data_IF_230599225593
#
_entry.id   IF_230599225593
#
_cell.length_a   1.000
_cell.length_b   1.000
_cell.length_c   1.000
_cell.angle_alpha   90.00
_cell.angle_beta   90.00
_cell.angle_gamma   90.00
#
_symmetry.space_group_name_H-M   'P 1'
#
loop_
_entity.id
_entity.type
_entity.pdbx_description
1 polymer ?
#
# COMPACT_ATOMS: atom_id res chain seq x y z
N UNK A 1 -1.42 -65.80 56.57
CA UNK A 1 -0.94 -66.76 55.25
C UNK A 1 -0.87 -65.89 54.46
N UNK A 2 0.09 -65.18 53.72
CA UNK A 2 0.58 -64.73 52.37
C UNK A 2 -0.61 -63.47 51.31
N UNK A 3 0.33 -62.72 51.76
CA UNK A 3 1.93 -62.07 51.24
C UNK A 3 1.44 -61.88 49.59
N UNK A 4 1.27 -60.30 49.56
CA UNK A 4 1.03 -60.23 48.03
C UNK A 4 1.48 -58.82 48.12
N UNK A 5 2.68 -57.83 47.62
CA UNK A 5 3.22 -56.76 47.27
C UNK A 5 3.14 -56.14 45.79
N UNK A 6 2.42 -55.37 45.81
CA UNK A 6 2.43 -54.72 44.74
C UNK A 6 2.91 -53.15 44.41
N UNK A 7 4.01 -53.05 44.05
CA UNK A 7 4.82 -52.12 43.28
C UNK A 7 4.50 -51.66 42.32
N UNK A 8 4.78 -50.45 41.74
CA UNK A 8 4.47 -49.66 40.58
C UNK A 8 3.50 -48.92 40.04
N UNK A 9 3.02 -47.76 39.71
CA UNK A 9 3.99 -46.87 38.70
C UNK A 9 3.55 -45.28 39.29
N UNK A 10 4.38 -44.42 39.70
CA UNK A 10 4.00 -42.93 39.23
C UNK A 10 4.13 -42.60 38.01
N UNK A 11 3.21 -42.18 36.85
CA UNK A 11 4.04 -41.91 35.74
C UNK A 11 3.28 -40.45 35.38
N UNK A 12 4.69 -39.70 35.90
CA UNK A 12 4.94 -38.49 35.32
C UNK A 12 4.17 -38.29 34.15
N UNK A 13 3.06 -37.39 33.86
CA UNK A 13 2.87 -36.59 32.55
C UNK A 13 3.21 -35.70 32.43
N UNK A 14 4.33 -35.41 31.67
CA UNK A 14 5.15 -34.38 30.92
C UNK A 14 4.54 -33.67 30.23
N UNK A 15 3.85 -32.52 30.77
CA UNK A 15 3.23 -31.82 29.65
C UNK A 15 4.23 -30.56 28.66
N UNK A 16 4.17 -31.30 27.30
CA UNK A 16 4.87 -30.23 26.41
C UNK A 16 4.06 -29.29 25.79
N UNK A 17 5.01 -28.30 26.78
CA UNK A 17 4.52 -26.89 26.15
C UNK A 17 5.52 -26.84 24.65
N UNK A 18 4.50 -26.64 23.46
CA UNK A 18 5.07 -26.28 22.25
C UNK A 18 5.02 -24.74 21.98
N UNK A 19 5.98 -24.53 22.12
CA UNK A 19 6.43 -22.98 21.95
C UNK A 19 6.07 -22.52 20.28
N UNK A 20 5.10 -22.63 19.92
CA UNK A 20 4.67 -22.15 18.44
C UNK A 20 5.72 -21.20 18.18
N UNK A 21 6.22 -20.59 17.99
CA UNK A 21 6.82 -19.74 17.37
C UNK A 21 5.76 -19.01 16.55
N UNK A 22 5.95 -17.65 16.57
CA UNK A 22 5.06 -17.12 15.26
C UNK A 22 6.24 -17.07 13.80
N UNK A 23 6.05 -17.75 12.72
CA UNK A 23 6.58 -17.94 11.62
C UNK A 23 6.40 -16.46 11.12
N UNK A 24 7.72 -15.74 11.08
CA UNK A 24 7.98 -14.59 10.58
C UNK A 24 7.90 -14.78 9.03
N UNK A 25 6.98 -14.37 8.23
CA UNK A 25 7.20 -14.55 6.35
C UNK A 25 8.47 -13.72 6.20
N UNK A 26 8.68 -14.63 5.51
CA UNK A 26 10.44 -14.28 4.67
C UNK A 26 9.90 -13.39 4.16
N UNK A 27 10.40 -12.04 4.26
CA UNK A 27 10.98 -10.83 3.41
C UNK A 27 11.63 -11.73 2.02
N UNK A 28 10.89 -12.29 1.36
CA UNK A 28 11.44 -12.99 0.24
C UNK A 28 10.77 -12.61 -1.44
N UNK A 29 11.06 -11.71 -1.59
CA UNK A 29 11.07 -10.77 -3.01
C UNK A 29 11.57 -9.39 -3.60
N UNK A 30 13.09 -9.30 -3.32
CA UNK A 30 13.59 -8.49 -3.58
C UNK A 30 14.88 -8.99 -4.52
N UNK A 31 15.34 -10.32 -5.06
CA UNK A 31 16.16 -11.05 -5.49
C UNK A 31 14.93 -11.88 -6.72
N UNK A 32 14.42 -11.18 -8.27
CA UNK A 32 14.28 -11.92 -9.20
C UNK A 32 13.97 -10.74 -9.92
N UNK A 33 13.82 -9.64 -10.08
CA UNK A 33 13.71 -8.99 -11.82
C UNK A 33 14.98 -9.01 -12.30
N UNK A 34 14.89 -9.35 -13.22
CA UNK A 34 15.80 -9.37 -14.65
C UNK A 34 16.56 -8.12 -14.51
N UNK A 35 18.23 -7.80 -14.43
CA UNK A 35 19.18 -6.41 -14.36
C UNK A 35 18.68 -5.62 -15.68
N UNK A 36 18.33 -6.50 -16.60
CA UNK A 36 17.41 -5.74 -18.20
C UNK A 36 16.39 -5.45 -18.03
N UNK A 37 16.03 -4.11 -18.68
CA UNK A 37 14.56 -3.47 -18.72
C UNK A 37 13.95 -4.18 -19.65
N UNK A 38 12.85 -4.98 -19.75
CA UNK A 38 12.35 -5.81 -21.07
C UNK A 38 11.33 -4.63 -21.67
N UNK A 39 11.61 -4.81 -23.28
CA UNK A 39 11.20 -3.99 -23.90
C UNK A 39 9.91 -4.41 -24.62
N UNK A 40 8.83 -3.64 -24.94
CA UNK A 40 7.68 -3.81 -26.24
C UNK A 40 6.12 -3.67 -25.21
N UNK A 41 5.92 -2.94 -26.29
CA UNK A 41 4.11 -2.09 -25.46
C UNK A 41 3.64 -4.02 -24.82
N UNK A 42 3.15 -3.74 -23.36
CA UNK A 42 2.39 -4.69 -22.70
C UNK A 42 1.23 -4.04 -22.01
N UNK A 43 0.13 -4.63 -22.03
CA UNK A 43 -0.94 -4.58 -21.37
C UNK A 43 -0.81 -5.28 -20.06
N UNK A 44 -0.66 -4.18 -18.63
CA UNK A 44 -1.12 -5.43 -17.08
C UNK A 44 -2.49 -4.99 -16.95
N UNK A 45 -3.31 -6.29 -16.95
CA UNK A 45 -4.50 -6.05 -16.74
C UNK A 45 -4.93 -7.03 -15.62
N UNK A 46 -4.22 -7.82 -14.67
CA UNK A 46 -4.27 -8.78 -13.48
C UNK A 46 -2.61 -8.80 -12.98
N UNK A 47 -2.62 -8.99 -11.76
CA UNK A 47 -1.82 -9.26 -10.98
C UNK A 47 -0.89 -7.99 -10.48
N UNK A 48 0.35 -8.30 -9.64
CA UNK A 48 1.24 -6.86 -8.66
C UNK A 48 2.35 -6.42 -9.93
N UNK A 49 2.56 -5.33 -9.55
CA UNK A 49 3.04 -4.54 -10.59
C UNK A 49 3.67 -3.24 -9.49
N UNK A 50 4.76 -2.95 -9.24
CA UNK A 50 5.46 -2.00 -8.28
C UNK A 50 6.04 -0.50 -9.47
N UNK A 51 5.71 0.83 -8.78
CA UNK A 51 6.14 2.09 -9.47
C UNK A 51 7.22 1.97 -8.61
N UNK A 52 8.79 2.16 -9.46
CA UNK A 52 9.61 2.44 -8.70
C UNK A 52 10.94 3.00 -9.08
N UNK A 53 11.91 3.85 -8.43
CA UNK A 53 13.02 4.26 -9.31
C UNK A 53 13.63 3.15 -8.83
N UNK A 54 15.10 3.16 -10.44
CA UNK A 54 15.78 2.37 -10.25
C UNK A 54 17.51 2.39 -10.80
N UNK A 55 18.38 1.89 -10.66
CA UNK A 55 19.32 2.46 -11.64
C UNK A 55 19.26 1.04 -12.99
N UNK A 56 19.22 1.46 -14.02
CA UNK A 56 19.23 0.77 -14.81
C UNK A 56 19.99 1.15 -15.67
N UNK A 57 21.15 -0.11 -15.82
CA UNK A 57 22.70 0.71 -16.30
C UNK A 57 23.58 1.82 -16.50
N UNK A 58 23.22 1.67 -14.66
CA UNK A 58 23.88 2.99 -13.70
C UNK A 58 22.92 4.63 -14.12
N UNK A 59 21.96 4.54 -14.95
CA UNK A 59 21.20 5.74 -15.15
C UNK A 59 20.10 5.42 -14.07
N UNK A 60 19.48 6.66 -13.23
CA UNK A 60 18.42 6.29 -12.61
C UNK A 60 17.32 6.49 -13.52
N UNK A 61 16.32 5.52 -13.55
CA UNK A 61 15.28 5.39 -14.18
C UNK A 61 13.70 5.54 -13.30
N UNK A 62 12.63 6.20 -13.42
CA UNK A 62 11.60 5.39 -12.89
C UNK A 62 11.18 4.21 -13.86
N UNK A 63 10.68 2.92 -13.64
CA UNK A 63 10.57 2.01 -13.82
C UNK A 63 9.00 1.40 -13.38
N UNK A 64 8.43 0.35 -13.98
CA UNK A 64 7.61 -0.50 -13.64
C UNK A 64 8.01 -1.41 -13.53
N UNK A 65 8.21 -2.70 -11.85
CA UNK A 65 8.93 -3.91 -12.21
C UNK A 65 7.06 -4.67 -12.14
N UNK A 66 7.18 -5.63 -12.98
CA UNK A 66 6.32 -6.41 -13.62
C UNK A 66 6.24 -7.60 -12.95
N UNK A 67 5.41 -8.21 -11.44
CA UNK A 67 5.63 -9.82 -11.39
C UNK A 67 4.60 -10.45 -11.84
N UNK A 68 4.06 -10.40 -13.03
CA UNK A 68 2.96 -10.90 -13.68
C UNK A 68 3.36 -12.23 -14.86
N UNK A 69 4.86 -12.02 -14.55
CA UNK A 69 5.66 -12.44 -15.59
C UNK A 69 6.84 -13.57 -14.29
N UNK A 70 7.32 -14.82 -14.82
CA UNK A 70 8.16 -15.33 -14.08
C UNK A 70 9.66 -15.88 -15.29
N UNK A 71 10.91 -15.13 -14.67
CA UNK A 71 10.74 -13.94 -13.21
C UNK A 71 10.87 -12.55 -14.12
N UNK A 72 10.26 -12.11 -13.04
CA UNK A 72 9.66 -10.78 -12.89
C UNK A 72 10.59 -10.29 -13.56
N UNK A 73 10.27 -8.52 -14.13
CA UNK A 73 10.92 -8.30 -15.10
C UNK A 73 10.50 -6.67 -15.25
N UNK A 74 11.61 -5.69 -14.96
CA UNK A 74 11.34 -4.12 -15.52
C UNK A 74 11.21 -3.56 -16.67
N UNK A 75 10.34 -2.89 -16.86
CA UNK A 75 9.99 -2.30 -17.97
C UNK A 75 9.54 -0.85 -17.81
N UNK A 76 10.04 -0.09 -18.95
CA UNK A 76 9.85 1.54 -19.11
C UNK A 76 8.15 2.01 -19.41
N UNK A 77 8.18 2.85 -18.07
CA UNK A 77 6.77 3.33 -17.85
C UNK A 77 5.98 3.49 -19.40
N UNK A 78 6.83 4.19 -20.40
CA UNK A 78 6.39 4.34 -22.00
C UNK A 78 5.42 2.92 -22.89
N UNK A 79 5.73 1.66 -22.19
CA UNK A 79 5.70 0.57 -23.01
C UNK A 79 4.83 -0.48 -22.15
N UNK A 80 4.35 0.35 -20.98
CA UNK A 80 3.08 -0.16 -20.13
C UNK A 80 1.96 0.17 -20.25
N UNK A 81 0.69 -0.47 -20.22
CA UNK A 81 -0.61 0.17 -19.97
C UNK A 81 -1.06 -0.65 -19.08
N UNK A 82 -1.23 -0.23 -17.65
CA UNK A 82 -2.30 -0.63 -16.14
C UNK A 82 -3.46 -0.49 -16.97
N UNK A 83 -4.35 -1.74 -17.26
CA UNK A 83 -5.73 -1.86 -17.30
C UNK A 83 -6.46 -1.80 -16.43
N UNK A 84 -7.23 -1.03 -15.95
CA UNK A 84 -8.60 -0.90 -15.17
C UNK A 84 -9.90 -1.44 -15.54
N UNK A 85 -10.25 -2.64 -15.50
CA UNK A 85 -10.90 -3.20 -16.00
C UNK A 85 -12.45 -2.62 -15.13
N UNK A 86 -13.77 -2.79 -15.84
CA UNK A 86 -14.91 -2.28 -15.13
C UNK A 86 -15.48 -3.44 -14.48
N UNK A 87 -14.20 -4.25 -14.00
CA UNK A 87 -14.98 -5.10 -12.59
C UNK A 87 -14.38 -4.58 -11.71
N UNK A 88 -13.31 -3.44 -11.33
CA UNK A 88 -12.88 -2.79 -10.68
C UNK A 88 -13.89 -0.95 -10.09
N UNK A 89 -15.06 -1.30 -10.94
CA UNK A 89 -16.01 -0.01 -10.96
C UNK A 89 -16.63 -0.53 -9.74
N UNK A 90 -16.86 0.42 -8.54
CA UNK A 90 -17.49 0.43 -7.06
C UNK A 90 -18.65 1.84 -7.41
N UNK A 91 -19.11 2.21 -6.25
CA UNK A 91 -20.04 3.24 -6.00
C UNK A 91 -19.59 3.96 -4.96
N UNK A 92 -19.38 5.41 -5.47
CA UNK A 92 -18.83 6.47 -3.82
C UNK A 92 -19.16 5.82 -3.02
N UNK A 93 -18.87 5.58 -1.67
CA UNK A 93 -19.11 5.62 -0.55
C UNK A 93 -20.07 6.55 0.22
N UNK A 94 -21.39 6.26 1.12
CA UNK A 94 -22.10 7.20 1.34
C UNK A 94 -21.22 8.34 2.57
N UNK A 95 -20.25 7.46 2.96
CA UNK A 95 -19.54 8.29 4.45
C UNK A 95 -18.77 9.40 3.83
N UNK A 96 -18.76 10.46 4.65
CA UNK A 96 -17.88 11.84 3.96
C UNK A 96 -16.74 11.97 4.02
N UNK A 97 -16.22 10.90 4.86
CA UNK A 97 -14.85 10.78 4.57
C UNK A 97 -13.86 10.56 3.21
N UNK A 98 -15.36 10.43 1.96
CA UNK A 98 -14.84 9.69 0.91
C UNK A 98 -15.22 10.50 -0.31
N UNK A 99 -15.87 11.52 -0.02
CA UNK A 99 -16.64 12.81 -0.48
C UNK A 99 -15.46 13.43 -1.71
N UNK A 100 -14.48 13.27 -1.84
CA UNK A 100 -13.40 13.45 -2.69
C UNK A 100 -13.25 12.93 -4.01
N UNK A 101 -13.87 11.15 -3.38
CA UNK A 101 -13.95 10.56 -4.89
C UNK A 101 -15.11 10.57 -5.54
N UNK A 102 -15.74 11.91 -5.34
CA UNK A 102 -16.83 12.60 -5.80
C UNK A 102 -18.35 12.14 -5.13
N UNK A 103 -19.30 12.63 -5.92
CA UNK A 103 -20.99 12.11 -4.89
C UNK A 103 -21.28 11.18 -4.82
N UNK A 104 -21.77 10.35 -3.35
CA UNK A 104 -22.05 9.52 -2.60
C UNK A 104 -23.14 8.52 -3.98
N UNK A 105 -22.71 7.56 -4.55
CA UNK A 105 -23.68 6.82 -5.51
C UNK A 105 -22.99 6.97 -7.15
N UNK A 106 -22.19 8.14 -7.04
CA UNK A 106 -21.41 8.24 -8.94
C UNK A 106 -20.53 6.67 -9.12
N UNK A 107 -20.34 6.67 -10.09
CA UNK A 107 -19.43 4.98 -9.99
C UNK A 107 -17.75 5.71 -9.88
N UNK A 108 -17.07 4.98 -9.75
CA UNK A 108 -15.75 5.12 -9.69
C UNK A 108 -14.99 3.93 -9.84
N UNK A 109 -13.90 4.17 -10.65
CA UNK A 109 -12.71 2.69 -11.16
C UNK A 109 -11.63 2.68 -9.73
N UNK A 110 -11.82 1.63 -9.08
CA UNK A 110 -10.77 1.70 -7.69
C UNK A 110 -9.62 0.91 -8.14
N UNK A 111 -8.47 0.59 -8.50
CA UNK A 111 -7.65 -0.70 -7.89
C UNK A 111 -7.42 -0.25 -6.48
N UNK A 112 -7.89 -1.41 -5.93
CA UNK A 112 -7.84 -1.75 -4.22
C UNK A 112 -6.09 -1.62 -3.55
N UNK A 113 -6.12 -1.10 -2.51
CA UNK A 113 -5.05 -1.22 -1.88
C UNK A 113 -4.52 -2.72 -1.38
N UNK A 114 -5.54 -3.24 -1.27
CA UNK A 114 -5.64 -4.73 -1.08
C UNK A 114 -6.01 -5.94 -2.23
N UNK A 115 -4.63 -6.73 -2.47
CA UNK A 115 -4.91 -7.39 -3.92
C UNK A 115 -6.42 -8.01 -3.84
N UNK A 116 -6.99 -8.30 -5.20
CA UNK A 116 -7.62 -8.86 -5.52
C UNK A 116 -8.00 -9.57 -7.21
N UNK A 117 -7.92 -10.92 -6.98
CA UNK A 117 -7.82 -11.54 -8.25
C UNK A 117 -8.66 -10.94 -9.73
N UNK A 118 -7.85 -10.66 -11.29
CA UNK A 118 -8.40 -10.23 -11.74
C UNK A 118 -8.32 -8.49 -12.33
N UNK A 119 -8.33 -8.15 -11.17
CA UNK A 119 -7.26 -6.40 -11.11
C UNK A 119 -5.71 -6.53 -10.76
N UNK A 120 -5.18 -5.57 -11.82
CA UNK A 120 -3.64 -4.83 -11.56
C UNK A 120 -3.71 -4.28 -10.49
N UNK A 121 -2.94 -4.79 -9.40
CA UNK A 121 -2.77 -4.20 -8.05
C UNK A 121 -1.31 -3.73 -8.23
N UNK A 122 -1.30 -2.21 -8.27
CA UNK A 122 -0.21 -1.63 -8.48
C UNK A 122 0.66 -0.83 -6.83
N UNK A 123 1.34 -0.67 -6.93
CA UNK A 123 2.08 -0.24 -5.39
C UNK A 123 2.84 0.49 -6.18
N UNK A 124 3.85 1.07 -4.83
CA UNK A 124 5.05 1.84 -5.23
C UNK A 124 6.67 1.16 -4.34
N UNK A 125 7.24 0.69 -4.65
CA UNK A 125 8.71 0.29 -4.08
C UNK A 125 9.82 1.46 -4.35
N UNK A 126 11.01 1.67 -3.38
CA UNK A 126 12.42 1.42 -3.37
C UNK A 126 13.11 0.80 -2.91
N UNK A 127 12.66 -0.61 -2.99
CA UNK A 127 13.41 -1.98 -2.58
C UNK A 127 14.76 -2.21 -4.19
N UNK A 128 14.50 -1.67 -5.30
CA UNK A 128 15.60 -2.60 -5.94
C UNK A 128 17.12 -2.35 -4.81
N UNK A 129 18.11 -3.30 -5.38
CA UNK A 129 18.96 -3.71 -4.62
C UNK A 129 20.22 -2.29 -4.32
N UNK A 130 20.18 -1.45 -5.50
CA UNK A 130 21.24 -0.55 -5.48
C UNK A 130 20.53 0.62 -4.83
N UNK A 131 18.92 1.15 -5.15
CA UNK A 131 18.43 2.51 -4.54
C UNK A 131 18.27 1.73 -3.19
N UNK A 132 17.95 0.97 -1.98
CA UNK A 132 18.23 0.54 -1.05
C UNK A 132 19.97 0.41 -0.63
N UNK A 133 20.75 0.13 -1.31
CA UNK A 133 21.75 0.41 -0.76
C UNK A 133 22.44 2.20 -0.92
N UNK A 134 22.11 2.79 -1.93
CA UNK A 134 23.02 4.38 -2.44
C UNK A 134 22.23 5.31 -1.50
N UNK A 135 20.81 5.30 -1.69
CA UNK A 135 20.17 6.29 -1.29
C UNK A 135 20.13 6.54 0.12
N UNK A 136 20.01 7.81 0.80
CA UNK A 136 20.46 8.16 1.91
C UNK A 136 19.11 8.34 2.70
N UNK A 137 18.12 8.41 2.51
CA UNK A 137 17.21 8.88 3.04
C UNK A 137 15.72 7.94 2.75
N UNK A 138 15.17 8.97 1.71
CA UNK A 138 13.81 8.19 1.27
C UNK A 138 14.02 8.78 -0.39
N UNK A 139 13.36 8.50 -1.23
CA UNK A 139 12.94 8.85 -2.57
C UNK A 139 11.51 9.67 -2.54
N UNK A 140 11.97 11.03 -3.11
CA UNK A 140 10.70 12.16 -3.29
C UNK A 140 9.56 12.08 -4.83
N UNK A 141 8.36 11.42 -4.40
CA UNK A 141 7.60 11.36 -5.63
C UNK A 141 6.88 12.15 -5.68
N UNK A 142 6.76 12.76 -6.85
CA UNK A 142 6.04 13.91 -7.27
C UNK A 142 5.00 13.67 -8.06
N UNK A 143 3.74 13.65 -8.54
CA UNK A 143 2.91 13.87 -9.18
C UNK A 143 2.89 15.34 -9.88
N UNK A 144 3.12 15.51 -11.14
CA UNK A 144 3.67 16.56 -11.95
C UNK A 144 2.61 16.80 -12.55
N UNK A 145 1.66 16.01 -13.55
CA UNK A 145 0.55 16.48 -14.42
C UNK A 145 -0.47 15.19 -14.50
N UNK A 146 -1.35 15.40 -14.52
CA UNK A 146 -2.67 14.35 -15.10
C UNK A 146 -3.23 14.94 -16.27
N UNK A 147 -3.50 14.18 -17.61
CA UNK A 147 -4.22 14.14 -18.21
C UNK A 147 -4.84 12.55 -18.25
N UNK A 148 -6.21 12.94 -18.59
CA UNK A 148 -7.51 12.08 -18.74
C UNK A 148 -9.41 12.70 -18.70
N UNK A 149 -10.17 11.84 -18.80
CA UNK A 149 -11.28 12.47 -18.91
C UNK A 149 -11.97 12.99 -17.63
N UNK A 150 -11.29 12.32 -16.77
CA UNK A 150 -11.98 12.54 -15.16
C UNK A 150 -10.66 13.06 -13.93
N UNK A 151 -11.05 13.23 -13.20
CA UNK A 151 -9.97 12.58 -11.91
C UNK A 151 -9.52 11.79 -11.24
N UNK A 152 -8.22 12.08 -10.97
CA UNK A 152 -7.50 10.88 -9.99
C UNK A 152 -7.13 11.01 -9.22
N UNK A 153 -7.26 10.00 -8.16
CA UNK A 153 -6.89 9.90 -6.53
C UNK A 153 -5.93 8.61 -6.16
N UNK A 154 -5.26 9.00 -5.63
CA UNK A 154 -4.46 7.74 -4.86
C UNK A 154 -4.42 8.14 -3.17
N UNK A 155 -5.01 7.46 -2.60
CA UNK A 155 -5.22 7.14 -1.22
C UNK A 155 -4.93 5.54 -0.34
N UNK A 156 -4.33 5.93 0.87
CA UNK A 156 -4.34 4.85 1.70
C UNK A 156 -5.66 4.52 2.61
N UNK A 157 -5.92 3.36 3.34
CA UNK A 157 -6.57 2.99 4.06
C UNK A 157 -5.61 2.96 5.89
N UNK A 158 -6.44 4.19 6.36
CA UNK A 158 -5.82 4.31 7.16
C UNK A 158 -5.61 3.39 8.51
N UNK A 159 -5.50 3.61 9.78
CA UNK A 159 -6.14 2.67 11.13
C UNK A 159 -7.17 2.82 11.29
N UNK A 160 -8.18 1.65 11.39
CA UNK A 160 -9.84 2.32 11.40
C UNK A 160 -10.40 2.26 9.93
N UNK A 161 -9.60 2.62 8.59
CA UNK A 161 -10.20 2.61 7.41
C UNK A 161 -10.49 4.12 7.10
N UNK A 162 -9.95 5.18 7.77
CA UNK A 162 -9.99 6.61 7.48
C UNK A 162 -9.27 6.77 5.89
N UNK A 163 -9.49 7.18 5.14
CA UNK A 163 -8.45 7.45 3.49
C UNK A 163 -7.88 8.53 4.29
N UNK A 164 -6.12 8.37 3.56
CA UNK A 164 -5.78 9.34 3.80
C UNK A 164 -4.95 9.33 2.14
N UNK A 165 -5.24 10.99 1.77
CA UNK A 165 -5.19 11.25 0.12
C UNK A 165 -3.82 11.41 0.05
N UNK A 166 -3.17 10.81 -1.16
CA UNK A 166 -1.61 11.00 -1.53
C UNK A 166 -1.56 11.75 -2.59
N UNK A 167 -2.30 11.83 -3.26
CA UNK A 167 -2.46 12.55 -4.48
C UNK A 167 -3.79 12.49 -5.06
N UNK A 168 -3.90 13.79 -5.38
CA UNK A 168 -5.78 14.37 -5.71
C UNK A 168 -5.71 15.15 -6.78
N UNK A 169 -6.16 15.22 -7.89
CA UNK A 169 -5.93 16.06 -8.89
C UNK A 169 -7.07 17.27 -8.75
N UNK A 170 -8.18 17.08 -8.06
CA UNK A 170 -8.93 17.97 -7.53
C UNK A 170 -8.18 19.33 -6.81
N UNK A 171 -7.06 18.94 -6.37
CA UNK A 171 -5.71 19.71 -5.49
C UNK A 171 -4.78 20.18 -6.62
N UNK A 172 -3.95 21.39 -6.43
CA UNK A 172 -3.12 22.22 -7.61
C UNK A 172 -2.19 21.02 -7.32
N UNK A 173 -1.56 21.24 -8.64
CA UNK A 173 -0.20 20.38 -9.11
C UNK A 173 1.20 21.38 -9.02
N UNK A 174 2.20 21.22 -9.03
CA UNK A 174 2.53 19.32 -8.73
C UNK A 174 2.03 19.27 -7.06
N UNK A 175 2.64 17.65 -6.71
CA UNK A 175 1.93 17.37 -5.21
C UNK A 175 2.97 16.28 -5.61
N UNK A 176 3.63 16.45 -4.11
CA UNK A 176 5.18 15.21 -3.71
C UNK A 176 4.44 14.52 -2.08
N UNK A 177 5.15 13.36 -2.29
CA UNK A 177 4.89 12.45 -1.34
C UNK A 177 6.85 11.59 -1.00
N UNK A 178 7.06 11.52 0.17
CA UNK A 178 8.48 10.72 0.42
C UNK A 178 7.82 8.88 0.40
N UNK A 179 8.77 8.57 -0.19
CA UNK A 179 9.19 7.36 -0.13
C UNK A 179 10.14 6.45 0.44
N UNK A 180 10.10 5.72 1.97
CA UNK A 180 11.20 5.65 2.35
C UNK A 180 11.96 4.70 1.68
N UNK A 181 13.27 4.52 2.15
CA UNK A 181 14.11 3.75 1.45
C UNK A 181 14.28 2.16 2.13
N UNK A 182 13.88 1.20 1.29
CA UNK A 182 13.49 -0.01 1.33
C UNK A 182 12.04 -0.42 1.64
N UNK A 183 11.03 0.62 1.35
CA UNK A 183 9.84 0.43 1.56
C UNK A 183 8.84 0.04 0.37
N UNK A 184 7.77 -1.02 0.54
CA UNK A 184 7.11 -1.09 -0.28
C UNK A 184 5.33 -1.18 0.53
N UNK A 185 4.43 -0.37 -0.56
CA UNK A 185 3.41 0.33 -0.41
C UNK A 185 2.41 0.03 -1.68
N UNK A 186 1.40 -0.03 -1.10
CA UNK A 186 -0.13 -0.15 -2.01
C UNK A 186 -0.97 0.55 -1.25
N UNK A 187 -1.42 1.63 -2.11
CA UNK A 187 -2.64 2.31 -2.07
C UNK A 187 -3.92 1.75 -3.06
N UNK A 188 -5.08 3.14 -2.79
CA UNK A 188 -6.19 2.44 -3.73
C UNK A 188 -5.96 4.11 -4.97
N UNK A 189 -5.94 3.48 -6.25
CA UNK A 189 -5.76 4.16 -7.20
C UNK A 189 -7.41 4.40 -7.73
N UNK A 190 -7.80 5.57 -7.54
CA UNK A 190 -9.50 6.03 -7.92
C UNK A 190 -9.34 6.88 -9.35
N UNK A 191 -10.20 6.63 -10.15
CA UNK A 191 -10.55 7.00 -11.02
C UNK A 191 -12.26 7.68 -11.83
N UNK A 192 -12.67 8.47 -11.92
CA UNK A 192 -13.79 9.04 -11.58
C UNK A 192 -14.52 9.11 -12.93
N UNK A 193 -13.89 8.83 -13.95
CA UNK A 193 -14.24 8.71 -15.23
C UNK A 193 -14.11 7.48 -16.49
N UNK A 194 -14.60 6.73 -16.96
CA UNK A 194 -13.79 5.78 -18.03
C UNK A 194 -13.08 6.52 -19.25
N UNK A 195 -11.46 6.49 -19.72
CA UNK A 195 -10.99 6.97 -20.59
C UNK A 195 -9.95 6.43 -20.14
N UNK A 196 -8.57 7.36 -21.33
CA UNK A 196 -6.94 7.10 -20.75
C UNK A 196 -6.68 7.99 -19.96
N UNK A 197 -6.06 7.68 -19.25
CA UNK A 197 -5.39 8.36 -18.00
C UNK A 197 -3.59 8.42 -18.42
N UNK A 198 -3.09 9.74 -18.09
CA UNK A 198 -1.69 9.93 -18.37
C UNK A 198 -0.96 10.66 -16.78
N UNK A 199 -0.22 9.80 -15.99
CA UNK A 199 0.13 10.63 -15.19
C UNK A 199 1.35 10.31 -15.26
N UNK A 200 1.56 12.10 -14.97
CA UNK A 200 3.50 11.92 -15.02
C UNK A 200 4.28 12.74 -13.90
N UNK A 201 4.92 11.59 -13.41
CA UNK A 201 5.66 11.24 -12.21
C UNK A 201 6.90 11.69 -12.50
N UNK A 202 7.66 12.40 -11.44
CA UNK A 202 8.91 12.33 -11.07
C UNK A 202 9.48 11.69 -9.87
N UNK A 203 10.93 11.24 -9.76
CA UNK A 203 11.17 10.50 -8.69
C UNK A 203 12.65 11.31 -8.60
N UNK A 204 12.87 12.00 -7.79
CA UNK A 204 14.02 12.31 -7.17
C UNK A 204 14.94 11.75 -5.68
N UNK A 205 15.70 11.15 -5.64
CA UNK A 205 16.67 11.34 -4.35
C UNK A 205 17.87 11.68 -4.44
N UNK A 206 18.42 11.69 -3.12
CA UNK A 206 20.25 12.01 -3.05
C UNK A 206 20.97 10.87 -2.86
N UNK A 207 21.58 10.40 -2.78
CA UNK A 207 22.54 9.20 -2.62
C UNK A 207 24.04 9.82 -1.50
N UNK A 208 24.07 8.43 -0.92
CA UNK A 208 25.03 8.80 0.78
C UNK A 208 26.40 9.40 0.26
N UNK A 209 26.61 9.42 -1.07
CA UNK A 209 28.04 9.78 -1.78
C UNK A 209 27.63 11.84 -1.93
N UNK A 210 26.11 12.01 -1.82
CA UNK A 210 26.07 13.25 -2.17
C UNK A 210 24.99 13.59 -3.44
N UNK A 211 25.42 12.73 -4.40
CA UNK A 211 24.91 13.22 -5.67
C UNK A 211 23.53 13.03 -5.73
N UNK A 212 22.60 13.77 -6.50
CA UNK A 212 21.16 13.51 -6.53
C UNK A 212 20.75 13.17 -8.06
N UNK A 213 20.06 12.48 -8.07
CA UNK A 213 19.33 11.76 -9.02
C UNK A 213 17.93 12.17 -9.31
N UNK A 214 17.11 12.08 -10.45
CA UNK A 214 16.19 12.81 -10.78
C UNK A 214 15.59 11.82 -12.31
N UNK A 215 14.51 11.63 -12.34
CA UNK A 215 14.23 10.87 -13.69
C UNK A 215 12.50 11.18 -13.44
N UNK A 216 12.13 11.09 -15.00
CA UNK A 216 10.38 11.39 -15.13
C UNK A 216 10.17 10.23 -15.49
N UNK A 217 8.68 9.99 -15.67
CA UNK A 217 8.00 8.75 -16.64
C UNK A 217 6.46 9.18 -16.72
N UNK A 218 6.20 8.71 -17.71
CA UNK A 218 4.38 8.59 -17.78
C UNK A 218 3.87 7.19 -17.60
N UNK A 219 2.84 7.37 -16.17
CA UNK A 219 2.12 6.13 -16.12
C UNK A 219 0.78 6.40 -16.94
N UNK A 220 0.55 4.99 -17.49
CA UNK A 220 -1.00 4.94 -18.45
C UNK A 220 -1.74 4.07 -18.10
N UNK A 221 -3.11 4.47 -18.09
CA UNK A 221 -4.06 3.96 -17.26
C UNK A 221 -5.13 3.77 -18.35
N UNK A 222 -5.68 2.77 -18.64
CA UNK A 222 -6.96 2.17 -19.83
C UNK A 222 -7.70 2.24 -18.95
N UNK A 223 -8.99 2.71 -18.56
CA UNK A 223 -9.94 3.15 -17.43
C UNK A 223 -11.60 2.61 -17.79
N UNK A 224 -12.12 1.25 -17.51
CA UNK A 224 -13.06 1.03 -17.79
C UNK A 224 -13.47 0.64 -19.14
N UNK A 225 -14.41 0.08 -19.63
CA UNK A 225 -14.94 -0.99 -20.97
C UNK A 225 -14.79 -0.52 -22.47
N UNK A 226 -12.74 -0.34 -22.15
CA UNK A 226 -12.56 0.23 -23.27
C UNK A 226 -11.02 -0.48 -23.44
N UNK A 227 -11.07 -0.64 -24.91
CA UNK A 227 -9.67 -1.60 -25.57
C UNK A 227 -8.30 -0.82 -25.04
N UNK A 228 -7.57 -1.47 -23.98
CA UNK A 228 -6.19 -0.59 -23.58
C UNK A 228 -5.48 -0.31 -24.57
N UNK A 229 -5.61 -1.23 -25.67
CA UNK A 229 -3.91 -1.22 -26.62
C UNK A 229 -4.54 0.69 -27.46
N UNK A 230 -5.43 1.26 -27.15
CA UNK A 230 -5.41 2.63 -27.39
C UNK A 230 -4.95 3.42 -26.71
N UNK A 231 -4.80 3.57 -25.59
CA UNK A 231 -3.68 4.44 -24.41
C UNK A 231 -2.67 4.56 -24.84
N UNK A 232 -1.76 3.51 -25.42
CA UNK A 232 -0.41 3.42 -26.16
C UNK A 232 -0.47 4.89 -27.31
N UNK A 233 -1.82 5.12 -27.97
CA UNK A 233 -1.85 6.37 -28.73
C UNK A 233 -2.14 7.62 -28.16
N UNK A 234 -2.25 7.72 -27.23
CA UNK A 234 -3.11 8.91 -26.61
C UNK A 234 -1.79 9.95 -26.67
N UNK A 235 -1.76 10.80 -26.95
CA UNK A 235 -0.59 11.75 -26.88
C UNK A 235 -0.41 11.67 -25.52
N UNK A 236 1.07 12.14 -25.52
CA UNK A 236 1.55 12.60 -23.78
C UNK A 236 1.28 14.57 -23.96
N UNK A 237 0.70 14.96 -23.14
CA UNK A 237 0.98 16.37 -23.11
C UNK A 237 2.59 16.85 -23.13
N UNK A 238 2.53 17.82 -23.92
CA UNK A 238 3.84 18.26 -24.12
C UNK A 238 4.66 18.57 -23.06
N UNK A 239 5.93 18.19 -22.83
CA UNK A 239 6.68 18.77 -21.80
C UNK A 239 6.37 20.27 -22.33
N UNK A 240 6.77 20.92 -20.20
CA UNK A 240 6.54 22.51 -20.34
C UNK A 240 7.79 22.83 -21.35
N UNK A 241 9.16 21.96 -21.29
CA UNK A 241 10.74 22.08 -21.60
C UNK A 241 10.96 22.22 -22.77
N UNK A 242 10.14 21.78 -23.67
CA UNK A 242 10.17 21.70 -25.12
C UNK A 242 9.73 22.85 -25.91
N UNK A 243 9.69 23.87 -24.92
CA UNK A 243 8.65 25.33 -25.42
C UNK A 243 10.15 26.37 -26.05
N UNK A 244 10.88 25.94 -25.15
CA UNK A 244 12.44 26.92 -25.75
C UNK A 244 13.62 26.83 -26.64
N UNK A 245 13.01 26.62 -27.70
CA UNK A 245 13.83 26.81 -28.61
C UNK A 245 13.54 27.75 -30.33
N UNK A 246 13.95 29.20 -30.01
CA UNK A 246 13.23 30.12 -30.91
C UNK A 246 14.40 29.75 -31.83
N UNK A 247 13.49 29.58 -33.31
CA UNK A 247 13.80 29.33 -34.69
C UNK A 247 14.65 31.19 -35.23
N UNK A 248 15.80 31.40 -35.37
CA UNK A 248 16.37 32.40 -36.08
C UNK A 248 15.70 32.75 -37.33
N UNK A 249 15.36 34.53 -37.29
CA UNK A 249 14.92 35.19 -38.18
C UNK A 249 15.56 36.28 -38.00
N UNK A 250 16.27 36.93 -38.37
CA UNK A 250 17.26 38.05 -38.28
C UNK A 250 16.24 39.42 -38.39
N UNK A 251 16.64 40.63 -37.61
CA UNK A 251 16.03 42.07 -38.09
C UNK A 251 16.73 42.76 -36.70
N UNK A 252 16.99 43.67 -36.67
CA UNK A 252 17.29 44.97 -35.39
C UNK A 252 17.60 45.91 -36.16
N UNK A 253 18.06 47.30 -35.55
CA UNK A 253 17.66 47.49 -34.14
C UNK A 253 16.87 49.17 -33.83
N UNK A 254 16.81 49.30 -32.91
CA UNK A 254 17.57 50.15 -31.63
C UNK A 254 16.66 50.65 -30.34
N UNK A 255 17.29 50.89 -29.88
CA UNK A 255 17.10 51.72 -28.34
C UNK A 255 16.94 51.82 -26.68
N UNK A 256 18.10 51.16 -25.88
CA UNK A 256 18.40 51.69 -24.87
C UNK A 256 17.32 51.81 -23.97
N UNK A 257 17.34 51.80 -22.26
CA UNK A 257 18.71 51.93 -21.84
C UNK A 257 17.95 51.12 -20.51
N UNK A 258 18.96 51.18 -19.03
CA UNK A 258 18.75 50.15 -18.15
C UNK A 258 18.62 50.08 -16.91
N UNK A 259 19.30 49.16 -16.06
CA UNK A 259 18.72 49.17 -14.34
C UNK A 259 17.48 48.42 -13.96
N UNK A 260 17.02 47.57 -12.97
CA UNK A 260 18.16 47.21 -11.56
C UNK A 260 18.15 45.84 -11.13
N UNK A 261 19.32 45.45 -10.63
CA UNK A 261 19.16 44.29 -9.84
C UNK A 261 18.43 43.50 -8.68
N UNK A 262 17.95 42.87 -8.57
CA UNK A 262 17.10 41.99 -7.58
C UNK A 262 17.67 40.72 -7.42
N UNK A 263 18.28 40.28 -6.48
CA UNK A 263 18.90 38.88 -6.16
C UNK A 263 17.59 38.43 -5.45
N UNK A 264 16.71 37.51 -5.03
CA UNK A 264 15.70 36.98 -3.83
C UNK A 264 16.01 34.77 -4.72
N UNK A 265 16.89 34.67 -3.57
CA UNK A 265 16.45 33.61 -3.06
C UNK A 265 15.67 33.47 -1.85
N UNK A 266 14.91 31.97 -2.18
CA UNK A 266 13.89 32.08 -1.03
C UNK A 266 14.31 31.04 -0.63
N UNK A 267 14.48 31.30 1.23
CA UNK A 267 15.42 30.80 2.20
C UNK A 267 13.87 29.52 2.67
N UNK A 268 14.28 28.10 2.78
CA UNK A 268 12.93 27.48 3.08
C UNK A 268 13.26 27.34 4.86
N UNK A 269 12.44 27.56 5.62
CA UNK A 269 12.43 26.91 6.53
C UNK A 269 11.99 25.46 6.97
N UNK A 270 12.65 24.95 7.69
CA UNK A 270 12.18 23.55 7.73
C UNK A 270 11.60 23.30 9.17
N UNK A 271 10.55 22.84 9.11
CA UNK A 271 9.27 22.63 10.62
C UNK A 271 9.55 21.35 10.57
N UNK A 272 10.24 20.28 10.95
CA UNK A 272 10.30 18.79 11.23
C UNK A 272 9.41 19.43 12.73
N UNK A 273 8.21 18.22 12.16
CA UNK A 273 8.05 17.19 13.62
C UNK A 273 7.76 15.83 13.10
N UNK A 274 8.27 15.04 13.84
CA UNK A 274 8.50 13.58 13.94
C UNK A 274 7.92 13.12 15.33
N UNK A 275 6.78 12.57 14.07
CA UNK A 275 6.39 10.78 15.01
C UNK A 275 5.30 9.76 14.48
N UNK A 276 5.82 8.66 14.12
CA UNK A 276 5.75 7.56 14.61
C UNK A 276 6.14 6.17 14.27
N UNK A 277 7.37 5.61 14.71
CA UNK A 277 7.03 3.86 15.11
C UNK A 277 6.56 3.58 15.86
N UNK A 278 6.00 2.19 15.91
CA UNK A 278 5.57 1.42 17.15
C UNK A 278 4.08 1.37 17.38
N UNK A 279 3.35 -0.02 16.98
CA UNK A 279 2.24 -0.05 17.02
C UNK A 279 2.09 -1.90 17.00
N UNK A 280 2.97 -2.40 17.31
CA UNK A 280 2.75 -3.85 17.73
C UNK A 280 3.70 -4.85 18.51
N UNK A 281 2.95 -4.67 19.66
CA UNK A 281 2.62 -6.10 20.32
C UNK A 281 1.98 -6.20 21.52
N UNK A 282 0.92 -6.85 21.21
CA UNK A 282 0.16 -6.92 22.20
C UNK A 282 0.36 -8.06 23.38
N UNK A 283 0.07 -7.47 24.78
CA UNK A 283 -0.74 -7.93 25.76
C UNK A 283 -0.02 -9.48 26.13
N UNK A 284 0.82 -9.27 27.23
CA UNK A 284 1.05 -10.29 28.36
C UNK A 284 1.55 -9.40 29.56
N UNK A 285 1.56 -9.92 30.72
CA UNK A 285 1.77 -9.15 31.76
C UNK A 285 0.44 -8.35 32.50
N UNK A 286 -0.74 -8.70 33.33
CA UNK A 286 -1.05 -8.54 34.44
C UNK A 286 -1.85 -9.23 34.68
N UNK A 287 -1.67 -10.36 35.21
CA UNK A 287 -2.22 -11.10 36.87
C UNK A 287 -0.86 -11.76 37.37
N UNK A 288 -0.33 -11.29 38.43
CA UNK A 288 0.18 -12.20 39.21
C UNK A 288 0.68 -10.74 40.44
N UNK A 289 0.12 -10.71 41.58
CA UNK A 289 0.63 -9.53 42.70
C UNK A 289 -0.34 -9.05 43.21
N UNK A 290 -1.85 -9.59 43.57
CA UNK A 290 -2.46 -9.70 45.01
C UNK A 290 -2.12 -10.29 46.10
N UNK A 291 -1.31 -10.15 46.50
CA UNK A 291 -1.02 -10.76 48.01
C UNK A 291 -2.14 -10.77 49.05
N UNK A 292 -3.05 -11.36 49.78
CA UNK A 292 -3.30 -11.76 50.97
C UNK A 292 -2.25 -12.19 51.83
N UNK A 293 -2.10 -11.73 53.27
CA UNK A 293 -1.48 -12.07 54.43
C UNK A 293 -2.89 -13.08 55.74
N UNK A 294 -1.79 -14.25 56.24
CA UNK A 294 -2.17 -15.33 56.91
C UNK A 294 -3.10 -14.81 57.47
N UNK A 295 -4.09 -15.95 58.43
CA UNK A 295 -4.22 -16.05 60.15
C UNK A 295 -5.89 -16.01 60.57
N UNK A 296 -6.47 -17.44 60.57
CA UNK A 296 -6.87 -17.99 61.99
C UNK A 296 -7.45 -18.94 61.81
N UNK A 297 -7.40 -19.83 62.57
CA UNK A 297 -8.03 -21.38 62.18
C UNK A 297 -9.29 -21.40 63.05
N UNK A 298 -10.32 -22.75 62.73
CA UNK A 298 -11.43 -23.75 62.63
C UNK A 298 -12.12 -23.43 63.59
N UNK A 299 -14.18 -23.77 63.24
CA UNK A 299 -14.71 -23.73 64.00
C UNK A 299 -15.86 -24.40 63.02
N UNK A 300 -16.21 -26.21 63.59
CA UNK A 300 -17.36 -26.59 63.56
C UNK A 300 -17.97 -26.20 62.82
N UNK A 301 -19.25 -27.40 62.17
CA UNK A 301 -20.09 -27.42 62.10
C UNK A 301 -21.18 -27.48 63.03
N UNK A 302 -22.73 -27.69 62.63
CA UNK A 302 -23.59 -28.56 61.98
C UNK A 302 -24.89 -28.04 61.49
N UNK A 303 -26.12 -28.69 60.91
CA UNK A 303 -27.02 -29.16 61.39
C UNK A 303 -27.89 -28.81 59.89
N UNK A 304 -28.12 -29.71 58.78
CA UNK A 304 -29.62 -30.14 58.80
C UNK A 304 -31.15 -29.16 58.05
N UNK A 305 -31.06 -29.81 56.92
CA UNK A 305 -32.87 -30.17 56.84
C UNK A 305 -32.68 -30.56 55.39
N UNK A 306 -33.62 -31.55 55.07
CA UNK A 306 -34.29 -32.03 53.85
C UNK A 306 -35.55 -31.19 54.04
N UNK A 307 -36.37 -31.32 52.59
CA UNK A 307 -37.16 -31.51 51.98
C UNK A 307 -37.23 -31.56 50.43
N UNK A 308 -37.80 -33.11 50.33
CA UNK A 308 -38.27 -34.17 49.05
C UNK A 308 -39.33 -33.14 47.93
N UNK A 309 -39.81 -33.47 46.47
CA UNK A 309 -39.87 -32.75 45.42
C UNK A 309 -41.39 -33.03 45.03
N UNK A 310 -41.59 -32.22 43.46
CA UNK A 310 -42.59 -32.59 43.05
C UNK A 310 -42.28 -32.46 41.69
N UNK A 311 -42.60 -33.60 41.01
CA UNK A 311 -42.58 -34.25 40.03
C UNK A 311 -43.26 -33.59 38.56
N UNK A 312 -43.93 -34.15 37.87
CA UNK A 312 -42.87 -34.31 36.39
C UNK A 312 -43.93 -33.96 35.22
N UNK A 313 -43.29 -33.06 34.35
CA UNK A 313 -43.76 -32.42 32.77
C UNK A 313 -43.72 -33.03 31.76
N UNK A 314 -43.89 -33.95 30.77
CA UNK A 314 -43.46 -34.84 29.45
C UNK A 314 -43.41 -33.77 28.30
N UNK A 315 -42.30 -33.52 27.65
CA UNK A 315 -43.20 -33.50 26.23
C UNK A 315 -41.88 -34.40 25.29
N UNK A 316 -42.00 -35.53 24.84
CA UNK A 316 -41.54 -36.14 23.22
C UNK A 316 -41.96 -36.15 22.34
N UNK A 317 -42.55 -35.67 21.54
CA UNK A 317 -41.40 -35.91 20.41
C UNK A 317 -41.87 -37.39 19.31
N UNK A 318 -42.22 -37.12 18.05
CA UNK A 318 -42.50 -37.67 17.09
C UNK A 318 -43.73 -38.16 16.60
N UNK A 319 -44.18 -37.78 15.44
CA UNK A 319 -45.05 -38.31 14.49
C UNK A 319 -44.65 -39.18 13.53
N UNK A 320 -44.93 -40.47 13.60
CA UNK A 320 -44.90 -40.76 11.86
C UNK A 320 -46.26 -41.71 11.42
N UNK A 321 -46.77 -41.41 10.39
CA UNK A 321 -48.07 -42.57 9.64
C UNK A 321 -47.88 -43.78 9.22
N UNK A 322 -48.71 -44.27 9.11
CA UNK A 322 -49.50 -45.05 8.05
C UNK A 322 -48.70 -45.76 7.53
N UNK A 323 -48.38 -47.36 7.10
CA UNK A 323 -49.20 -48.34 6.69
C UNK A 323 -48.89 -49.81 6.68
#
# INVERSE_FOLDING_TARGET
>A
MKGVALRSAVTALAAALCLSAPAALPAAAAEGAGSRTATGRTVIADGHVDIGPRFAEDDWAVQLRDDTVDPAVWRDTDDVVLQVKDTARIKVPKAEEFSFLGKPGDDVWVLPQAQQQGVVWPGWNSQDPQVAATVEREVTWELTGVTGPGDFVLFLNGAFGTPQVVFDTGERLPQETGIEVNSHVHGNWAFTEPGTYQLDVRMTATTKDGKTHDSRGTLRFSVGPQNPDSAFTAQASANPDDAEKPRNTSGSPSDARPDDGGSSTPLWVGIGTAAAVAAVLVFVVLRRGRGDPAGRGPSAAPGTAAAEPAGPGKEKGESDESS
#
